data_IF_911271855347
#
_entry.id   IF_911271855347
#
_cell.length_a   1.000
_cell.length_b   1.000
_cell.length_c   1.000
_cell.angle_alpha   90.00
_cell.angle_beta   90.00
_cell.angle_gamma   90.00
#
_symmetry.space_group_name_H-M   'P 1'
#
loop_
_entity.id
_entity.type
_entity.pdbx_description
1 polymer ?
#
# COMPACT_ATOMS: atom_id res chain seq x y z
N UNK A 1 15.57 -14.08 -14.71
CA UNK A 1 14.74 -13.21 -13.83
C UNK A 1 13.98 -12.60 -14.59
N UNK A 2 12.67 -13.03 -14.35
CA UNK A 2 11.40 -12.16 -14.93
C UNK A 2 10.95 -11.05 -14.41
N UNK A 3 11.23 -9.73 -15.11
CA UNK A 3 10.73 -8.57 -14.23
C UNK A 3 9.21 -8.79 -14.26
N UNK A 4 8.43 -9.10 -14.75
CA UNK A 4 7.23 -9.77 -14.71
C UNK A 4 6.14 -10.36 -13.54
N UNK A 5 7.50 -10.98 -12.67
CA UNK A 5 7.27 -11.07 -10.90
C UNK A 5 7.58 -10.51 -10.10
N UNK A 6 7.63 -9.20 -10.23
CA UNK A 6 8.24 -8.13 -9.62
C UNK A 6 6.48 -7.68 -8.77
N UNK A 7 5.61 -8.16 -9.48
CA UNK A 7 4.25 -8.04 -8.37
C UNK A 7 4.34 -8.81 -7.64
N UNK A 8 4.44 -10.07 -7.91
CA UNK A 8 4.09 -11.46 -6.78
C UNK A 8 5.09 -11.67 -6.10
N UNK A 9 6.35 -10.87 -6.03
CA UNK A 9 7.49 -11.02 -4.90
C UNK A 9 7.45 -9.74 -4.13
N UNK A 10 7.42 -10.17 -2.38
CA UNK A 10 7.98 -8.83 -1.61
C UNK A 10 9.05 -8.84 -2.29
N UNK A 11 9.20 -7.33 -1.65
CA UNK A 11 10.12 -6.26 -2.09
C UNK A 11 10.49 -5.65 -1.02
N UNK A 12 11.78 -6.01 -0.32
CA UNK A 12 12.19 -5.56 1.14
C UNK A 12 12.02 -4.10 1.54
N UNK A 13 12.46 -3.38 0.20
CA UNK A 13 12.68 -1.87 -0.10
C UNK A 13 11.39 -1.48 -0.35
N UNK A 14 10.24 -1.90 -0.09
CA UNK A 14 8.86 -1.47 -0.52
C UNK A 14 7.78 -2.13 0.70
N UNK A 15 7.14 -1.51 0.82
CA UNK A 15 5.83 -1.35 1.64
C UNK A 15 4.71 -0.96 1.62
N UNK A 16 3.16 -1.59 1.62
CA UNK A 16 2.44 -0.65 1.24
C UNK A 16 1.22 -0.79 2.40
N UNK A 17 0.75 -0.07 2.47
CA UNK A 17 -0.29 0.49 3.58
C UNK A 17 -1.01 0.70 3.26
N UNK A 18 -2.68 0.15 3.27
CA UNK A 18 -3.76 0.21 3.19
C UNK A 18 -4.50 0.88 4.25
N UNK A 19 -5.28 2.41 3.56
CA UNK A 19 -5.45 2.99 4.84
C UNK A 19 -6.94 3.51 4.41
N UNK A 20 -7.76 2.84 5.42
CA UNK A 20 -8.87 3.72 5.52
C UNK A 20 -9.52 5.39 5.14
N UNK A 21 -10.46 5.42 4.20
CA UNK A 21 -10.86 7.22 3.69
C UNK A 21 -11.41 7.75 5.35
N UNK A 22 -12.44 6.81 5.05
CA UNK A 22 -13.43 7.10 6.18
C UNK A 22 -13.25 7.24 7.97
N UNK A 23 -12.15 6.89 8.09
CA UNK A 23 -11.99 6.59 9.01
C UNK A 23 -10.54 6.80 9.65
N UNK A 24 -9.74 7.06 8.59
CA UNK A 24 -8.35 7.17 8.59
C UNK A 24 -7.63 6.22 9.24
N UNK A 25 -8.48 5.31 9.49
CA UNK A 25 -7.66 3.80 10.44
C UNK A 25 -6.60 3.13 9.33
N UNK A 26 -5.34 2.46 10.20
CA UNK A 26 -4.79 1.34 9.12
C UNK A 26 -5.51 0.09 8.90
N UNK A 27 -5.45 -0.15 7.41
CA UNK A 27 -6.08 -1.30 7.33
C UNK A 27 -5.28 -2.51 6.54
N UNK A 28 -4.11 -1.91 7.55
CA UNK A 28 -3.11 -3.24 7.27
C UNK A 28 -1.60 -2.62 6.19
N UNK A 29 -0.83 -3.30 6.60
CA UNK A 29 0.50 -3.32 5.78
C UNK A 29 1.13 -4.39 5.30
N UNK A 30 1.38 -4.79 4.10
CA UNK A 30 1.56 -5.13 2.91
C UNK A 30 2.70 -5.30 2.30
N UNK A 31 3.75 -6.30 1.77
CA UNK A 31 4.95 -6.33 1.32
C UNK A 31 4.92 -5.89 -0.18
N UNK A 32 3.40 -6.48 -0.73
CA UNK A 32 3.39 -6.72 -2.32
C UNK A 32 2.39 -5.50 -2.44
N UNK A 33 2.10 -5.16 -3.67
CA UNK A 33 0.82 -4.33 -4.13
C UNK A 33 -0.18 -4.96 -4.32
N UNK A 34 -0.36 -6.55 -4.76
CA UNK A 34 -1.31 -6.98 -4.90
C UNK A 34 -1.85 -7.57 -3.72
N UNK A 35 -1.36 -7.63 -2.79
CA UNK A 35 -2.04 -8.04 -1.47
C UNK A 35 -2.67 -6.99 -0.70
N UNK A 36 -1.84 -5.56 -1.25
CA UNK A 36 -2.63 -4.76 -0.98
C UNK A 36 -3.80 -4.29 -1.93
N UNK A 37 -4.09 -4.56 -2.83
CA UNK A 37 -4.96 -4.09 -3.58
C UNK A 37 -6.12 -5.19 -3.50
N UNK A 38 -6.10 -6.65 -3.31
CA UNK A 38 -6.77 -7.87 -2.79
C UNK A 38 -7.49 -7.34 -1.38
N UNK A 39 -6.49 -6.52 -0.60
CA UNK A 39 -7.59 -6.04 0.56
C UNK A 39 -8.30 -4.49 0.54
N UNK A 40 -8.13 -3.72 -0.30
CA UNK A 40 -8.62 -2.68 -0.68
C UNK A 40 -9.93 -3.17 -1.29
N UNK A 41 -10.03 -3.96 -1.87
CA UNK A 41 -11.39 -4.50 -2.79
C UNK A 41 -12.12 -5.08 -1.75
N UNK A 42 -11.13 -5.94 -0.96
CA UNK A 42 -11.76 -6.53 0.31
C UNK A 42 -12.89 -5.43 0.91
N UNK A 43 -12.31 -4.21 1.46
CA UNK A 43 -12.63 -3.29 2.19
C UNK A 43 -13.81 -2.66 1.83
N UNK A 44 -13.37 -2.14 -0.17
CA UNK A 44 -14.64 -1.51 -0.39
C UNK A 44 -15.95 -2.54 -0.51
N UNK A 45 -16.31 -3.85 -0.90
CA UNK A 45 -17.34 -4.63 -0.55
C UNK A 45 -18.16 -4.32 0.84
N UNK A 46 -17.22 -3.84 1.80
CA UNK A 46 -17.82 -3.58 2.92
C UNK A 46 -18.14 -1.68 3.10
N UNK A 47 -18.20 -0.71 1.69
CA UNK A 47 -18.50 0.57 1.73
C UNK A 47 -17.51 1.18 2.67
N UNK A 48 -16.21 0.32 3.20
CA UNK A 48 -15.48 0.99 3.45
C UNK A 48 -13.87 1.35 3.14
N UNK A 49 -14.18 2.45 2.08
CA UNK A 49 -13.22 2.49 0.84
C UNK A 49 -12.00 3.26 1.59
N UNK A 50 -10.67 2.54 0.36
CA UNK A 50 -9.49 2.77 1.08
C UNK A 50 -8.94 3.11 -0.31
N UNK A 51 -7.57 3.82 0.44
CA UNK A 51 -6.68 4.22 -0.32
C UNK A 51 -4.94 3.26 0.07
N UNK A 52 -4.26 2.99 -1.24
CA UNK A 52 -3.08 2.18 -0.75
C UNK A 52 -2.11 3.33 -0.71
N UNK A 53 -1.25 3.80 0.04
CA UNK A 53 0.07 4.23 -0.14
C UNK A 53 1.29 3.40 -0.13
N UNK A 54 2.60 4.08 -0.25
CA UNK A 54 3.92 3.63 0.05
C UNK A 54 4.14 4.41 1.72
N UNK A 55 5.07 3.18 2.32
CA UNK A 55 5.26 3.79 3.76
C UNK A 55 6.56 3.09 3.62
N UNK A 56 7.61 3.89 4.17
CA UNK A 56 9.07 3.43 4.89
C UNK A 56 9.10 2.15 5.47
N UNK A 57 9.83 0.90 5.02
CA UNK A 57 9.81 -0.37 5.36
C UNK A 57 9.98 -0.41 6.86
N UNK A 58 10.71 0.39 7.68
CA UNK A 58 11.26 0.39 8.48
C UNK A 58 10.24 1.04 9.66
N UNK A 59 10.28 2.51 9.56
CA UNK A 59 8.82 2.92 10.74
C UNK A 59 7.65 3.23 10.28
N UNK A 60 7.31 2.47 9.33
CA UNK A 60 6.31 2.69 8.88
C UNK A 60 5.49 4.05 8.01
N UNK A 61 6.19 5.01 8.34
CA UNK A 61 5.58 6.53 8.28
C UNK A 61 5.56 6.51 6.30
N UNK A 62 4.52 7.17 6.52
CA UNK A 62 4.46 7.65 4.87
C UNK A 62 5.42 8.00 3.94
N UNK A 63 5.68 7.58 2.39
CA UNK A 63 6.78 7.99 1.80
C UNK A 63 6.22 9.15 0.90
N UNK A 64 6.78 10.55 0.85
CA UNK A 64 6.02 11.54 0.01
C UNK A 64 7.96 11.67 -0.87
N UNK A 65 6.99 12.26 -2.60
CA UNK A 65 7.82 12.66 -3.35
C UNK A 65 8.27 14.09 -2.91
N UNK A 66 9.48 14.92 -4.05
CA UNK A 66 9.87 16.24 -3.69
C UNK A 66 8.63 17.24 -3.95
N UNK A 67 7.37 16.56 -4.70
CA UNK A 67 6.37 17.93 -5.07
C UNK A 67 5.23 17.45 -3.79
N UNK A 68 5.68 16.49 -2.36
CA UNK A 68 4.91 16.52 -1.48
C UNK A 68 4.06 15.72 -1.66
N UNK A 69 3.93 15.20 -2.94
CA UNK A 69 2.45 13.91 -3.10
C UNK A 69 3.17 12.66 -2.58
N UNK A 70 2.38 11.85 -1.95
CA UNK A 70 2.69 10.02 -1.61
C UNK A 70 3.58 9.70 -3.27
N UNK A 71 4.58 8.61 -3.15
CA UNK A 71 5.30 8.57 -3.57
C UNK A 71 4.65 7.66 -4.69
N UNK A 72 4.80 6.94 -6.47
CA UNK A 72 4.10 6.06 -6.81
C UNK A 72 4.18 4.47 -5.90
N UNK A 73 2.82 4.19 -6.51
CA UNK A 73 3.26 2.40 -5.40
C UNK A 73 4.04 1.62 -6.35
#
# INVERSE_FOLDING_TARGET
MGRLDALKYSNPNKLYQVKLLKTDKNGGFFKTLQEALLKQKEYETKDWYATIIRVDPENRNPLYGQDGWPMPL
#
